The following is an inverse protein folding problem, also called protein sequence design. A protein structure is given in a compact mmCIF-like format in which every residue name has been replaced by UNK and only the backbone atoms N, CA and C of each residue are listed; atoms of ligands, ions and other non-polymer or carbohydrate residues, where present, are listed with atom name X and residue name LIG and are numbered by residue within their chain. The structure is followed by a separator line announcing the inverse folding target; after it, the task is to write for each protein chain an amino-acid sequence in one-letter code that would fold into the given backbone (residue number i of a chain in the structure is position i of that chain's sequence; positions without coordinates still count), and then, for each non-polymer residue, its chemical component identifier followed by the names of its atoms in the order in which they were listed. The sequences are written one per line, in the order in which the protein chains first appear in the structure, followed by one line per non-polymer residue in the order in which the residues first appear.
data_IF_898631146721
#
_entry.id   IF_898631146721
#
_cell.length_a   1.000
_cell.length_b   1.000
_cell.length_c   1.000
_cell.angle_alpha   90.00
_cell.angle_beta   90.00
_cell.angle_gamma   90.00
#
_symmetry.space_group_name_H-M   'P 1'
#
loop_
_entity.id
_entity.type
_entity.pdbx_description
1 polymer ?
#
# COMPACT_ATOMS: atom_id res chain seq x y z
N UNK A 1 4.58 -42.16 -2.07
CA UNK A 1 6.26 -41.82 -3.41
C UNK A 1 6.07 -40.47 -3.14
N UNK A 2 7.53 -39.88 -4.16
CA UNK A 2 7.58 -38.29 -4.30
C UNK A 2 6.23 -38.03 -5.16
N UNK A 3 5.66 -37.08 -5.24
CA UNK A 3 4.19 -36.58 -6.36
C UNK A 3 5.16 -36.14 -7.44
N UNK A 4 4.63 -36.12 -7.98
CA UNK A 4 4.73 -35.76 -9.87
C UNK A 4 4.57 -34.10 -9.71
N UNK A 5 5.54 -33.41 -10.52
CA UNK A 5 5.94 -31.68 -10.34
C UNK A 5 4.57 -31.29 -11.19
N UNK A 6 4.32 -32.29 -11.82
CA UNK A 6 2.43 -31.39 -12.46
C UNK A 6 1.56 -31.64 -11.37
N UNK A 7 1.04 -32.72 -10.71
CA UNK A 7 0.26 -32.82 -9.13
C UNK A 7 0.54 -31.56 -8.41
N UNK A 8 1.79 -31.12 -8.07
CA UNK A 8 2.42 -29.78 -7.05
C UNK A 8 1.71 -29.04 -7.90
N UNK A 9 2.00 -28.48 -8.87
CA UNK A 9 1.84 -27.43 -9.95
C UNK A 9 0.08 -27.27 -9.59
N UNK A 10 -0.81 -28.41 -9.98
CA UNK A 10 -2.13 -28.48 -9.92
C UNK A 10 -2.63 -27.49 -8.59
N UNK A 11 -1.93 -28.40 -7.62
CA UNK A 11 -2.49 -27.81 -6.14
C UNK A 11 -2.27 -26.36 -5.75
N UNK A 12 -0.90 -26.01 -6.02
CA UNK A 12 -1.03 -24.84 -6.11
C UNK A 12 -1.82 -23.48 -6.96
N UNK A 13 -2.28 -24.39 -8.16
CA UNK A 13 -2.88 -23.75 -8.95
C UNK A 13 -4.50 -23.51 -8.18
N UNK A 14 -5.20 -24.41 -7.92
CA UNK A 14 -6.47 -24.33 -7.04
C UNK A 14 -6.14 -23.66 -5.67
N UNK A 15 -5.28 -23.76 -5.06
CA UNK A 15 -4.88 -22.82 -3.96
C UNK A 15 -5.00 -21.62 -4.55
N UNK A 16 -4.25 -20.83 -5.01
CA UNK A 16 -4.31 -19.88 -5.91
C UNK A 16 -5.97 -19.45 -6.64
N UNK A 17 -6.33 -20.34 -7.03
CA UNK A 17 -7.48 -19.84 -7.40
C UNK A 17 -8.73 -19.63 -6.60
N UNK A 18 -8.44 -20.26 -5.53
CA UNK A 18 -9.55 -20.22 -4.30
C UNK A 18 -9.29 -19.10 -3.23
N UNK A 19 -7.99 -18.15 -2.91
CA UNK A 19 -7.17 -17.83 -2.60
C UNK A 19 -8.35 -16.01 -3.40
N UNK A 20 -8.10 -15.81 -4.72
CA UNK A 20 -8.56 -15.55 -5.75
C UNK A 20 -9.83 -14.69 -5.81
N UNK A 21 -10.55 -16.42 -5.51
CA UNK A 21 -12.10 -15.85 -4.89
C UNK A 21 -12.19 -15.50 -3.93
N UNK A 22 -11.44 -15.64 -2.75
CA UNK A 22 -11.95 -15.03 -1.32
C UNK A 22 -11.38 -13.74 -1.75
N UNK A 23 -10.52 -13.09 -1.96
CA UNK A 23 -9.99 -11.90 -2.63
C UNK A 23 -11.35 -10.97 -3.00
N UNK A 24 -11.60 -11.46 -4.30
CA UNK A 24 -12.67 -10.96 -4.66
C UNK A 24 -13.97 -10.61 -4.06
N UNK A 25 -14.15 -11.44 -3.49
CA UNK A 25 -15.34 -11.80 -2.55
C UNK A 25 -15.17 -10.57 -1.70
N UNK A 26 -14.20 -10.67 -0.62
CA UNK A 26 -13.79 -9.42 0.51
C UNK A 26 -13.56 -7.83 -0.33
N UNK A 27 -13.05 -7.89 -1.37
CA UNK A 27 -12.54 -6.61 -1.97
C UNK A 27 -14.14 -6.15 -2.68
N UNK A 28 -15.39 -6.42 -2.94
CA UNK A 28 -16.12 -6.16 -3.44
C UNK A 28 -17.23 -5.77 -1.99
N UNK A 29 -16.77 -6.26 -1.08
CA UNK A 29 -17.70 -5.80 0.47
C UNK A 29 -17.04 -4.85 0.64
N UNK A 30 -15.44 -4.28 1.17
CA UNK A 30 -14.74 -3.38 0.74
C UNK A 30 -15.05 -2.16 -0.08
N UNK A 31 -15.36 -2.36 -1.45
CA UNK A 31 -15.48 -1.25 -2.23
C UNK A 31 -17.32 -0.68 -1.74
N UNK A 32 -18.45 -1.92 -1.60
CA UNK A 32 -19.52 -1.63 -1.39
C UNK A 32 -19.71 -0.98 0.32
N UNK A 33 -18.45 -1.00 1.37
CA UNK A 33 -18.65 -0.40 2.45
C UNK A 33 -19.51 -1.37 3.53
N UNK A 34 -19.91 -2.34 3.01
CA UNK A 34 -20.33 -3.00 3.82
C UNK A 34 -19.51 -4.51 4.53
N UNK A 35 -20.14 -4.64 5.90
CA UNK A 35 -19.46 -5.79 7.24
C UNK A 35 -17.93 -5.41 6.79
N UNK A 36 -17.46 -3.91 6.54
CA UNK A 36 -15.83 -3.95 6.46
C UNK A 36 -15.06 -4.99 7.22
N UNK A 37 -15.04 -4.86 8.54
CA UNK A 37 -14.54 -5.35 9.30
C UNK A 37 -14.30 -7.03 8.97
N UNK A 38 -15.51 -7.70 8.67
CA UNK A 38 -15.58 -9.22 7.66
C UNK A 38 -14.39 -9.25 7.39
N UNK A 39 -14.63 -8.43 6.09
CA UNK A 39 -13.82 -8.67 4.74
C UNK A 39 -12.66 -7.88 4.68
N UNK A 40 -11.95 -7.30 5.81
CA UNK A 40 -10.64 -7.07 5.87
C UNK A 40 -9.95 -8.20 6.59
N UNK A 41 -10.75 -8.94 7.17
CA UNK A 41 -10.10 -9.98 7.79
C UNK A 41 -9.87 -11.25 7.16
N UNK A 42 -11.21 -10.98 6.35
CA UNK A 42 -10.67 -12.14 4.67
C UNK A 42 -9.51 -11.51 4.23
N UNK A 43 -10.01 -10.29 3.90
CA UNK A 43 -8.51 -10.13 2.82
C UNK A 43 -7.43 -10.59 3.70
N UNK A 44 -7.07 -10.33 5.09
CA UNK A 44 -5.52 -10.62 6.01
C UNK A 44 -5.42 -11.93 5.69
N UNK A 45 -6.16 -13.02 5.90
CA UNK A 45 -6.34 -14.36 5.80
C UNK A 45 -5.39 -14.79 4.43
N UNK A 46 -5.88 -14.33 3.19
CA UNK A 46 -5.50 -14.32 1.92
C UNK A 46 -4.09 -14.01 1.26
N UNK A 47 -3.63 -12.42 2.64
CA UNK A 47 -2.45 -12.10 2.48
C UNK A 47 -1.17 -12.98 3.35
N UNK A 48 -1.80 -13.58 4.54
CA UNK A 48 -1.42 -14.35 5.48
C UNK A 48 -0.86 -15.25 5.06
N UNK A 49 -1.98 -15.90 4.39
CA UNK A 49 -1.04 -17.40 3.61
C UNK A 49 -0.09 -17.00 2.37
N UNK A 50 -0.16 -16.11 1.40
CA UNK A 50 0.35 -15.74 0.40
C UNK A 50 1.76 -15.57 1.31
N UNK A 51 2.27 -15.00 2.55
CA UNK A 51 3.27 -14.63 3.08
C UNK A 51 3.89 -15.58 3.27
N UNK A 52 2.76 -16.86 4.12
CA UNK A 52 4.04 -18.30 4.35
C UNK A 52 4.54 -18.88 3.13
N UNK A 53 3.40 -18.82 1.79
CA UNK A 53 4.07 -19.30 0.57
C UNK A 53 5.04 -18.56 -0.11
N UNK A 54 5.52 -17.24 0.34
CA UNK A 54 6.16 -16.78 -0.47
C UNK A 54 7.80 -16.47 0.43
N UNK A 55 7.83 -16.93 1.80
CA UNK A 55 8.61 -17.18 2.98
C UNK A 55 10.09 -17.29 2.40
N UNK A 56 11.38 -16.14 2.63
CA UNK A 56 12.35 -16.38 2.47
C UNK A 56 12.47 -15.70 0.58
N UNK A 57 11.35 -15.60 0.32
CA UNK A 57 11.53 -15.80 -1.29
C UNK A 57 10.96 -13.85 -1.89
N UNK A 58 11.76 -13.59 -3.06
CA UNK A 58 11.41 -11.94 -3.71
C UNK A 58 10.18 -11.57 -3.22
N UNK A 59 9.28 -12.17 -3.43
CA UNK A 59 8.10 -11.65 -2.98
C UNK A 59 7.30 -11.09 -1.85
N UNK A 60 7.96 -11.77 -0.26
CA UNK A 60 7.42 -11.96 0.51
C UNK A 60 7.16 -10.48 1.24
N UNK A 61 8.24 -9.46 1.00
CA UNK A 61 7.90 -8.07 1.75
C UNK A 61 6.79 -7.81 1.23
N UNK A 62 6.31 -7.89 -0.08
CA UNK A 62 5.17 -7.33 -0.20
C UNK A 62 3.46 -7.90 0.56
N UNK A 63 4.08 -9.24 0.37
CA UNK A 63 3.11 -9.87 1.63
C UNK A 63 2.88 -9.05 3.01
N UNK A 64 3.88 -9.06 3.74
CA UNK A 64 3.61 -8.41 4.91
C UNK A 64 3.56 -6.87 4.86
N UNK A 65 4.04 -6.08 3.68
CA UNK A 65 3.58 -4.77 4.15
C UNK A 65 2.22 -4.59 3.33
N UNK A 66 1.66 -5.22 2.44
CA UNK A 66 -0.01 -5.30 2.45
C UNK A 66 -0.70 -5.44 3.65
N UNK A 67 -0.06 -6.62 4.33
CA UNK A 67 -0.97 -7.49 5.56
C UNK A 67 -0.77 -5.72 6.43
N UNK A 68 -0.43 -5.32 6.27
CA UNK A 68 0.07 -3.83 7.48
C UNK A 68 -0.77 -2.72 7.10
N UNK A 69 -0.91 -2.65 5.96
CA UNK A 69 -2.34 -1.54 4.71
C UNK A 69 -3.54 -2.14 5.81
N UNK A 70 -3.62 -3.67 5.68
CA UNK A 70 -4.78 -4.21 5.60
C UNK A 70 -5.11 -3.80 6.93
N UNK A 71 -3.89 -4.19 8.54
CA UNK A 71 -4.31 -3.82 9.82
C UNK A 71 -4.27 -1.93 9.93
N UNK A 72 -3.98 -1.44 9.15
CA UNK A 72 -4.27 -0.27 9.35
C UNK A 72 -5.47 0.24 9.24
N UNK A 73 -6.16 -0.55 7.98
CA UNK A 73 -7.49 -0.35 7.40
C UNK A 73 -8.25 -0.46 8.58
N UNK A 74 -8.59 -1.73 9.06
CA UNK A 74 -9.06 -2.62 10.40
C UNK A 74 -9.27 -1.64 11.66
N UNK A 75 -7.82 -0.70 12.01
CA UNK A 75 -8.20 -0.33 12.91
C UNK A 75 -8.05 1.12 12.93
N UNK A 76 -8.98 1.73 11.89
CA UNK A 76 -8.96 2.76 11.42
C UNK A 76 -7.93 3.47 11.36
N UNK A 77 -6.95 3.64 11.05
CA UNK A 77 -5.46 4.39 11.00
C UNK A 77 -4.99 4.56 9.44
N UNK A 78 -5.75 3.59 8.47
CA UNK A 78 -6.03 4.43 7.39
C UNK A 78 -6.89 4.04 6.76
N UNK A 79 -7.42 5.37 5.91
CA UNK A 79 -9.03 5.56 5.42
C UNK A 79 -9.05 4.87 4.52
N UNK A 80 -9.96 3.90 3.96
CA UNK A 80 -10.45 3.04 2.43
C UNK A 80 -11.30 4.11 1.71
N UNK A 81 -10.12 5.21 1.08
CA UNK A 81 -10.45 6.14 0.84
C UNK A 81 -9.90 5.47 -1.39
N UNK A 82 -10.19 6.33 -2.59
CA UNK A 82 -10.43 5.61 -3.43
C UNK A 82 -8.96 5.08 -4.01
N UNK A 83 -8.12 6.05 -3.27
CA UNK A 83 -6.88 5.42 -3.84
C UNK A 83 -6.13 3.99 -2.99
N UNK A 84 -5.77 3.92 -1.89
CA UNK A 84 -6.22 2.98 -1.41
C UNK A 84 -7.13 1.54 -2.37
N UNK A 85 -8.23 1.63 -2.27
CA UNK A 85 -9.62 0.70 -2.97
C UNK A 85 -8.02 0.14 -4.22
N UNK A 86 -7.72 0.96 -4.98
CA UNK A 86 -7.06 0.74 -5.77
C UNK A 86 -5.97 0.48 -5.37
N UNK A 87 -5.10 0.42 -5.07
CA UNK A 87 -4.08 -0.28 -4.41
C UNK A 87 -4.43 -1.71 -3.91
N UNK A 88 -5.22 -1.58 -2.67
CA UNK A 88 -5.77 -3.05 -2.63
C UNK A 88 -6.22 -3.78 -3.96
N UNK A 89 -6.52 -3.86 -5.45
CA UNK A 89 -7.34 -4.31 -6.75
C UNK A 89 -5.12 -4.52 -7.10
N UNK A 90 -3.99 -4.38 -6.36
CA UNK A 90 -3.03 -4.62 -7.21
C UNK A 90 -2.54 -6.45 -6.71
N UNK A 91 -3.17 -6.87 -5.50
CA UNK A 91 -3.55 -7.96 -5.03
C UNK A 91 -4.31 -8.98 -6.02
N UNK A 92 -5.20 -8.39 -6.67
CA UNK A 92 -5.39 -9.14 -7.65
C UNK A 92 -4.58 -9.31 -8.87
N UNK A 93 -4.11 -8.51 -9.17
CA UNK A 93 -2.86 -8.70 -10.15
C UNK A 93 -1.78 -9.40 -10.00
N UNK A 94 -1.16 -9.53 -8.60
CA UNK A 94 -0.39 -10.67 -8.06
C UNK A 94 -0.54 -12.39 -7.97
N UNK A 95 -1.89 -12.07 -7.28
CA UNK A 95 -2.94 -13.55 -7.93
C UNK A 95 -2.92 -14.26 -9.10
N UNK A 96 -3.13 -13.08 -10.07
CA UNK A 96 -3.30 -12.96 -11.41
C UNK A 96 -1.60 -13.76 -11.85
N UNK A 97 -0.81 -12.95 -11.47
CA UNK A 97 0.53 -13.41 -11.99
C UNK A 97 1.09 -14.81 -11.29
N UNK A 98 0.60 -15.18 -9.97
CA UNK A 98 0.51 -16.52 -9.43
C UNK A 98 0.07 -17.74 -10.35
N UNK A 99 -1.23 -17.23 -11.16
CA UNK A 99 -1.99 -18.36 -11.96
C UNK A 99 -1.38 -18.67 -12.83
N UNK A 100 -0.42 -17.30 -13.91
CA UNK A 100 -0.09 -17.48 -15.52
C UNK A 100 1.41 -18.10 -14.69
N UNK A 101 2.21 -17.94 -13.95
CA UNK A 101 3.73 -18.01 -13.98
C UNK A 101 4.11 -19.17 -12.95
N UNK A 102 2.84 -19.58 -11.98
CA UNK A 102 3.22 -20.66 -11.45
C UNK A 102 4.09 -20.10 -10.07
N UNK A 103 4.59 -20.90 -9.04
CA UNK A 103 5.01 -21.03 -8.35
C UNK A 103 5.94 -19.58 -8.40
N UNK A 104 6.79 -20.10 -9.14
CA UNK A 104 8.17 -19.07 -9.61
C UNK A 104 7.98 -17.79 -9.69
N UNK A 105 6.64 -17.07 -9.41
CA UNK A 105 6.30 -15.69 -9.99
C UNK A 105 6.58 -15.39 -8.29
N UNK A 106 6.77 -15.96 -7.10
CA UNK A 106 7.45 -15.76 -6.43
C UNK A 106 8.75 -15.30 -5.96
N UNK A 107 9.64 -15.87 -6.81
CA UNK A 107 11.14 -15.25 -6.98
C UNK A 107 11.66 -14.26 -7.89
N UNK A 108 10.18 -13.70 -8.23
CA UNK A 108 10.37 -12.46 -9.37
C UNK A 108 10.55 -11.44 -8.21
N UNK A 109 11.10 -10.15 -8.18
CA UNK A 109 11.06 -9.06 -7.74
C UNK A 109 10.34 -8.19 -8.26
N UNK A 110 9.25 -7.39 -6.84
CA UNK A 110 8.26 -6.56 -6.91
C UNK A 110 9.20 -5.40 -7.23
N UNK A 111 8.44 -4.77 -7.59
CA UNK A 111 8.36 -2.85 -8.76
C UNK A 111 8.58 -2.41 -7.64
N UNK A 112 9.57 -1.37 -7.46
CA UNK A 112 9.74 -0.59 -6.32
C UNK A 112 8.26 0.66 -6.07
N UNK A 113 8.16 0.83 -7.37
CA UNK A 113 6.99 1.72 -7.29
C UNK A 113 5.78 0.99 -6.53
N UNK A 114 5.25 -0.40 -6.70
CA UNK A 114 4.67 -1.25 -5.74
C UNK A 114 4.72 -1.00 -4.41
N UNK A 115 5.80 -1.31 -3.76
CA UNK A 115 5.94 -1.30 -2.75
C UNK A 115 5.97 -0.02 -1.69
N UNK A 116 7.04 1.14 -2.79
CA UNK A 116 6.36 2.46 -2.08
C UNK A 116 5.01 2.21 -2.03
N UNK A 117 3.84 2.33 -2.55
CA UNK A 117 2.57 2.44 -2.88
C UNK A 117 2.21 2.16 -1.57
N UNK A 118 2.36 1.00 -1.32
CA UNK A 118 1.66 0.26 0.12
C UNK A 118 2.71 0.92 1.03
N UNK A 119 3.80 1.50 1.30
CA UNK A 119 5.02 1.72 2.18
C UNK A 119 4.13 3.20 2.41
N UNK A 120 3.69 4.13 1.74
CA UNK A 120 3.32 5.21 1.50
C UNK A 120 2.22 5.24 2.76
N UNK A 121 0.77 4.43 2.50
CA UNK A 121 0.40 4.54 3.74
C UNK A 121 0.62 3.68 5.10
N UNK A 122 1.61 2.91 4.90
CA UNK A 122 1.94 2.53 6.59
C UNK A 122 2.68 3.57 6.83
N UNK A 123 3.40 4.28 6.38
CA UNK A 123 4.13 5.07 7.18
C UNK A 123 3.31 6.28 7.71
N UNK A 124 2.12 6.39 7.17
CA UNK A 124 1.17 7.66 7.67
C UNK A 124 0.12 6.95 9.04
N UNK A 125 0.22 5.56 8.89
CA UNK A 125 -0.27 5.41 9.97
C UNK A 125 0.45 5.63 11.51
N UNK A 126 -0.59 5.92 12.24
CA UNK A 126 0.18 6.04 13.57
C UNK A 126 -0.47 5.23 14.61
N UNK A 127 -1.22 4.08 14.04
CA UNK A 127 -1.49 2.78 14.97
C UNK A 127 -0.32 2.25 15.53
N UNK A 128 -0.90 1.51 17.23
CA UNK A 128 -0.19 1.33 17.87
C UNK A 128 0.16 -0.16 17.42
N UNK A 129 0.36 -0.87 16.61
CA UNK A 129 0.73 -1.96 16.15
C UNK A 129 2.22 -2.54 15.87
N UNK A 130 2.49 -3.59 16.23
CA UNK A 130 3.82 -4.37 16.18
C UNK A 130 4.53 -4.53 14.91
N UNK A 131 3.71 -5.26 13.83
CA UNK A 131 3.57 -4.86 12.61
C UNK A 131 3.88 -3.66 11.82
N UNK A 132 2.87 -2.77 12.18
CA UNK A 132 3.17 -1.12 11.55
C UNK A 132 4.34 -0.49 12.10
N UNK A 133 4.25 -1.09 13.41
CA UNK A 133 5.78 -0.29 14.10
C UNK A 133 7.25 -1.00 13.36
N UNK A 134 6.89 -2.16 13.17
CA UNK A 134 8.72 -3.00 12.41
C UNK A 134 8.90 -2.46 11.44
N UNK A 135 7.52 -2.48 10.38
CA UNK A 135 7.70 -2.11 9.02
C UNK A 135 8.03 -0.83 8.93
N UNK A 136 7.66 0.18 9.91
CA UNK A 136 8.24 1.72 9.47
C UNK A 136 9.51 1.87 9.90
N UNK A 137 9.87 1.01 11.42
CA UNK A 137 11.54 0.87 11.72
C UNK A 137 12.53 0.03 10.14
N UNK A 138 11.93 -1.17 9.82
CA UNK A 138 12.80 -1.41 8.87
C UNK A 138 13.43 -0.49 7.70
N UNK A 139 12.03 0.05 7.10
CA UNK A 139 12.53 0.82 5.81
C UNK A 139 12.62 2.54 6.42
N UNK A 140 13.10 2.51 7.20
CA UNK A 140 12.84 3.72 7.98
C UNK A 140 12.26 5.00 7.41
N UNK A 141 10.60 4.85 7.59
CA UNK A 141 9.12 5.31 7.20
C UNK A 141 9.18 6.57 7.49
N UNK A 142 9.76 6.36 9.02
CA UNK A 142 9.45 7.85 9.62
C UNK A 142 10.59 9.13 8.87
N UNK A 143 11.94 8.80 9.22
CA UNK A 143 12.66 9.43 8.56
C UNK A 143 12.44 10.14 7.06
N UNK A 144 12.07 9.27 6.27
CA UNK A 144 11.43 9.48 4.81
C UNK A 144 10.10 10.80 5.13
N UNK A 145 9.55 10.38 5.59
CA UNK A 145 7.95 11.10 5.88
C UNK A 145 9.14 12.76 6.76
N UNK A 146 9.69 12.46 7.24
CA UNK A 146 10.20 13.95 7.70
C UNK A 146 10.85 14.69 6.98
N UNK A 147 11.83 14.20 6.15
CA UNK A 147 12.45 14.54 5.03
C UNK A 147 11.35 15.24 3.87
N UNK A 148 10.24 14.06 3.66
CA UNK A 148 9.24 14.82 2.72
C UNK A 148 8.73 16.07 3.03
N UNK A 149 8.30 15.97 4.41
CA UNK A 149 7.16 17.05 4.97
C UNK A 149 8.39 18.17 5.26
N UNK A 150 9.45 18.14 6.03
CA UNK A 150 10.25 19.40 5.61
C UNK A 150 10.75 20.11 4.12
N UNK A 151 10.72 19.23 2.89
CA UNK A 151 11.21 19.58 1.82
C UNK A 151 9.70 20.64 1.29
N UNK A 152 8.75 19.92 1.63
CA UNK A 152 7.41 20.87 1.64
C UNK A 152 6.97 22.09 1.87
N UNK A 153 7.47 22.37 3.14
CA UNK A 153 7.81 23.38 4.17
C UNK A 153 9.19 24.07 3.55
N UNK A 154 10.08 23.66 3.40
CA UNK A 154 10.76 24.82 2.71
C UNK A 154 10.63 25.13 1.24
N UNK A 155 9.71 24.43 0.10
CA UNK A 155 8.63 24.79 -0.15
C UNK A 155 8.08 25.93 -0.62
N UNK A 156 6.87 26.36 0.66
CA UNK A 156 5.83 26.66 1.18
C UNK A 156 6.87 27.89 1.33
N UNK A 157 7.96 28.01 2.77
CA UNK A 157 8.23 28.88 2.46
C UNK A 157 9.05 30.27 1.81
N UNK A 158 9.96 29.25 0.84
CA UNK A 158 10.03 30.04 -0.16
C UNK A 158 8.72 30.97 -0.67
N UNK A 159 7.57 30.76 -0.94
CA UNK A 159 7.03 31.44 -1.55
C UNK A 159 6.14 32.87 -0.60
N UNK A 160 6.38 32.40 0.76
CA UNK A 160 6.28 33.68 1.23
C UNK A 160 6.91 34.94 1.50
N UNK A 161 7.82 34.52 1.51
CA UNK A 161 9.06 36.14 1.31
C UNK A 161 9.11 36.82 0.35
N UNK A 162 8.58 36.11 -0.69
CA UNK A 162 8.16 36.77 -2.42
C UNK A 162 6.75 37.74 -2.16
N UNK A 163 5.91 37.38 -1.33
CA UNK A 163 4.57 37.61 -0.71
C UNK A 163 4.96 39.39 -0.05
N UNK A 164 6.06 38.73 1.19
CA UNK A 164 5.92 39.75 1.69
C UNK A 164 7.31 40.95 1.27
N UNK A 165 7.66 40.93 0.22
CA UNK A 165 8.40 41.75 -0.35
C UNK A 165 7.62 42.93 -1.67
N UNK A 166 6.34 42.32 -2.18
CA UNK A 166 6.03 43.25 -2.57
C UNK A 166 4.80 44.41 -2.06
N UNK A 167 5.87 45.08 -1.54
CA UNK A 167 4.26 46.13 -0.16
C UNK A 167 3.87 46.81 -1.85
N UNK A 168 2.60 46.63 -2.20
CA UNK A 168 1.58 47.56 -2.44
C UNK A 168 1.54 47.41 -3.87
N UNK A 169 1.91 46.47 -4.30
CA UNK A 169 1.58 46.07 -5.77
C UNK A 169 -0.14 44.90 -5.36
N UNK A 170 -0.94 45.23 -6.17
CA UNK A 170 -1.83 44.44 -6.18
C UNK A 170 -1.43 43.31 -6.84
N UNK A 171 -1.12 41.84 -6.36
CA UNK A 171 -0.32 40.79 -7.06
C UNK A 171 -2.12 40.05 -7.09
N UNK A 172 -2.28 39.54 -8.40
CA UNK A 172 -3.64 39.19 -8.16
C UNK A 172 -2.72 37.40 -8.18
N UNK A 173 -1.37 37.24 -8.05
CA UNK A 173 -0.88 35.88 -7.38
C UNK A 173 -0.98 35.54 -6.06
N UNK A 174 -1.56 36.53 -5.15
CA UNK A 174 -1.97 36.30 -3.71
C UNK A 174 -3.47 35.30 -4.07
N UNK A 175 -4.26 35.38 -4.61
CA UNK A 175 -4.96 34.07 -5.34
C UNK A 175 -4.71 32.52 -5.53
N UNK A 176 -3.52 32.43 -5.74
CA UNK A 176 -2.40 31.57 -5.88
C UNK A 176 -2.60 30.69 -4.43
N UNK A 177 -3.28 30.01 -3.59
CA UNK A 177 -3.42 29.45 -2.77
C UNK A 177 -1.86 28.60 -2.15
N UNK A 178 -0.96 29.30 -1.71
CA UNK A 178 0.14 28.27 -1.22
C UNK A 178 0.22 26.76 -0.84
N UNK A 179 -1.17 27.11 0.50
CA UNK A 179 -1.72 25.62 0.50
C UNK A 179 -2.30 24.79 -0.13
N UNK A 180 -2.47 24.66 -1.32
CA UNK A 180 -2.29 23.71 -2.24
C UNK A 180 -1.69 22.61 -2.95
N UNK A 181 -0.23 23.68 -2.85
CA UNK A 181 1.04 23.10 -3.32
C UNK A 181 1.25 22.19 -1.95
N UNK A 182 1.32 22.99 -0.97
CA UNK A 182 1.96 22.00 0.18
C UNK A 182 0.51 21.13 0.58
N UNK A 183 -0.26 20.67 -0.03
CA UNK A 183 -1.25 19.71 0.65
C UNK A 183 -1.31 18.28 -0.69
N UNK A 184 -0.60 18.90 -2.02
CA UNK A 184 -0.32 17.98 -2.70
C UNK A 184 0.64 16.96 -2.64
N UNK A 185 0.85 16.61 -1.35
CA UNK A 185 1.28 15.21 -1.26
C UNK A 185 0.45 13.71 -1.70
N UNK A 186 0.39 13.75 -3.18
CA UNK A 186 -0.35 12.52 -3.59
C UNK A 186 0.53 10.85 -3.55
N UNK A 187 0.26 10.52 -3.23
CA UNK A 187 1.11 9.47 -3.64
C UNK A 187 1.67 9.27 -5.45
N UNK A 188 2.19 9.09 -5.46
CA UNK A 188 2.17 8.96 -6.97
C UNK A 188 1.49 7.46 -7.53
N UNK A 189 0.50 7.86 -8.07
CA UNK A 189 -0.38 6.67 -9.02
C UNK A 189 0.31 5.81 -9.90
#
# INVERSE_FOLDING_TARGET
GPQSPRLQAEEFEQLIRKLRQLFQTAFVGIIRNKQLGQHLDNLAGVCERLLELSKGRQREPLWKIALAVIEGLANQSIVPNAAVKSLLKEIDSELKGLLHRGEAFFDEAVSSDLLKNFLYYVARSEADSPLIAGIKEEYGLQEALDAVNEGANRGCERFNPHLSGLSGSDSPAASLSPGANCTVFQPMC
#
